data_IF_834091127544
#
_entry.id   IF_834091127544
#
_cell.length_a   1.000
_cell.length_b   1.000
_cell.length_c   1.000
_cell.angle_alpha   90.00
_cell.angle_beta   90.00
_cell.angle_gamma   90.00
#
_symmetry.space_group_name_H-M   'P 1'
#
loop_
_entity.id
_entity.type
_entity.pdbx_description
1 polymer ?
#
# COMPACT_ATOMS: atom_id res chain seq x y z
N UNK A 1 -13.41 -2.17 11.65
CA UNK A 1 -12.45 -2.50 12.21
C UNK A 1 -13.78 -3.32 13.65
N UNK A 2 -14.02 -4.68 13.93
CA UNK A 2 -14.13 -5.35 14.82
C UNK A 2 -13.44 -6.37 15.50
N UNK A 3 -13.34 -6.77 16.70
CA UNK A 3 -12.75 -7.80 17.44
C UNK A 3 -14.37 -8.70 17.71
N UNK A 4 -13.92 -9.95 16.97
CA UNK A 4 -14.93 -11.29 17.14
C UNK A 4 -14.95 -12.34 18.45
N UNK A 5 -15.57 -12.40 19.50
CA UNK A 5 -15.44 -13.02 20.32
C UNK A 5 -16.46 -14.09 20.02
N UNK A 6 -16.04 -15.91 20.09
CA UNK A 6 -17.19 -16.69 19.29
C UNK A 6 -18.09 -17.14 20.19
N UNK A 7 -19.44 -16.68 19.73
CA UNK A 7 -20.83 -17.46 20.73
C UNK A 7 -21.80 -17.03 19.38
N UNK A 8 -22.22 -18.39 18.72
CA UNK A 8 -23.10 -19.00 17.53
C UNK A 8 -22.58 -19.39 17.05
N UNK A 9 -23.60 -21.15 16.67
CA UNK A 9 -22.98 -21.59 15.78
C UNK A 9 -23.09 -21.30 13.99
N UNK A 10 -22.23 -21.19 13.48
CA UNK A 10 -21.58 -20.81 11.94
C UNK A 10 -20.44 -20.59 11.45
N UNK A 11 -19.54 -21.44 10.71
CA UNK A 11 -18.31 -21.27 10.54
C UNK A 11 -17.51 -20.68 12.19
N UNK A 12 -16.81 -21.68 12.40
CA UNK A 12 -16.35 -21.40 14.05
C UNK A 12 -14.71 -20.69 13.30
N UNK A 13 -14.68 -19.36 13.18
CA UNK A 13 -13.27 -18.98 13.22
C UNK A 13 -12.57 -18.98 14.99
N UNK A 14 -11.85 -20.06 15.37
CA UNK A 14 -11.72 -20.75 16.40
C UNK A 14 -10.47 -19.07 17.38
N UNK A 15 -9.86 -18.36 16.96
CA UNK A 15 -9.00 -17.24 17.52
C UNK A 15 -9.97 -15.88 17.11
N UNK A 16 -10.00 -15.22 18.44
CA UNK A 16 -10.60 -13.57 18.17
C UNK A 16 -9.46 -12.90 17.27
N UNK A 17 -10.22 -12.26 16.04
CA UNK A 17 -9.24 -12.21 15.08
C UNK A 17 -9.99 -10.21 14.69
N UNK A 18 -9.03 -9.43 14.44
CA UNK A 18 -9.49 -8.50 13.69
C UNK A 18 -10.78 -8.65 12.54
N UNK A 19 -11.95 -8.24 12.17
CA UNK A 19 -12.68 -8.66 11.14
C UNK A 19 -12.84 -6.79 11.07
N UNK A 20 -13.07 -7.21 9.04
CA UNK A 20 -13.87 -5.71 8.51
C UNK A 20 -15.46 -6.16 8.66
N UNK A 21 -16.17 -4.92 8.92
CA UNK A 21 -17.86 -5.06 8.61
C UNK A 21 -17.78 -5.01 7.18
N UNK A 22 -18.45 -5.55 6.64
CA UNK A 22 -18.94 -5.52 4.95
C UNK A 22 -20.24 -5.13 5.07
N UNK A 23 -21.24 -5.60 6.13
CA UNK A 23 -23.04 -5.62 5.82
C UNK A 23 -23.18 -3.42 6.04
N UNK A 24 -24.29 -3.51 5.15
CA UNK A 24 -24.73 -2.02 5.63
C UNK A 24 -25.15 -2.19 6.80
N UNK A 25 -25.15 -1.01 7.46
CA UNK A 25 -25.59 -0.31 8.59
C UNK A 25 -26.87 -0.90 9.06
N UNK A 26 -28.17 -0.39 7.64
CA UNK A 26 -29.36 -0.93 7.84
C UNK A 26 -29.50 -2.68 8.01
N UNK A 27 -28.74 -3.27 7.57
CA UNK A 27 -28.78 -5.02 8.20
C UNK A 27 -28.48 -5.02 9.70
N UNK A 28 -27.43 -4.64 9.99
CA UNK A 28 -27.50 -4.21 11.66
C UNK A 28 -28.52 -3.77 12.65
N UNK A 29 -29.29 -3.11 12.23
CA UNK A 29 -30.52 -2.74 12.56
C UNK A 29 -31.46 -3.34 12.40
N UNK A 30 -32.25 -4.44 11.52
CA UNK A 30 -33.15 -5.28 11.17
C UNK A 30 -33.13 -6.80 11.50
N UNK A 31 -31.85 -7.19 11.62
CA UNK A 31 -31.35 -8.66 11.24
C UNK A 31 -30.77 -8.89 12.90
N UNK A 32 -29.76 -7.89 13.76
CA UNK A 32 -29.13 -8.51 14.79
C UNK A 32 -28.19 -9.04 14.01
N UNK A 33 -27.71 -8.84 13.22
CA UNK A 33 -26.30 -9.80 12.42
C UNK A 33 -26.07 -9.15 11.53
N UNK A 34 -24.44 -8.96 11.83
CA UNK A 34 -23.54 -7.99 10.72
C UNK A 34 -22.82 -9.27 9.92
N UNK A 35 -22.55 -9.00 8.56
CA UNK A 35 -21.04 -9.63 7.80
C UNK A 35 -20.18 -9.31 8.24
N UNK A 36 -19.33 -9.74 8.32
CA UNK A 36 -17.65 -9.47 8.39
C UNK A 36 -16.65 -10.38 8.01
N UNK A 37 -15.58 -9.91 7.12
CA UNK A 37 -14.49 -10.43 6.77
C UNK A 37 -13.45 -10.36 7.66
N UNK A 38 -12.93 -11.91 7.83
CA UNK A 38 -11.38 -11.91 9.00
C UNK A 38 -10.54 -11.10 7.87
N UNK A 39 -9.86 -10.34 9.01
CA UNK A 39 -8.49 -9.35 8.45
C UNK A 39 -7.20 -10.28 9.12
N UNK A 40 -6.49 -10.24 8.03
CA UNK A 40 -4.84 -10.88 8.60
C UNK A 40 -4.10 -10.04 7.89
N UNK A 41 -2.60 -10.36 8.87
CA UNK A 41 -1.72 -9.54 8.63
C UNK A 41 -1.30 -9.75 7.51
N UNK A 42 -0.39 -9.56 6.87
CA UNK A 42 0.11 -9.70 5.58
C UNK A 42 2.21 -9.31 5.99
N UNK A 43 2.49 -9.89 5.80
CA UNK A 43 4.18 -9.95 5.76
C UNK A 43 4.45 -9.33 4.62
N UNK A 44 5.64 -7.77 4.31
CA UNK A 44 5.90 -7.51 4.00
C UNK A 44 7.74 -8.21 3.63
N UNK A 45 7.71 -9.14 4.45
CA UNK A 45 9.18 -10.30 4.11
C UNK A 45 9.62 -9.66 2.48
N UNK A 46 8.91 -10.06 1.60
CA UNK A 46 9.52 -10.08 0.41
C UNK A 46 9.68 -8.78 0.01
N UNK A 47 9.33 -7.92 0.40
CA UNK A 47 9.61 -6.54 -0.07
C UNK A 47 10.77 -6.27 -0.50
N UNK A 48 12.01 -6.86 0.31
CA UNK A 48 13.38 -6.35 0.16
C UNK A 48 14.44 -7.10 -0.74
N UNK A 49 13.65 -8.25 -0.94
CA UNK A 49 13.81 -9.30 -2.03
C UNK A 49 13.51 -9.10 -3.03
N UNK A 50 12.14 -8.39 -3.83
CA UNK A 50 11.85 -8.57 -4.42
C UNK A 50 11.45 -6.55 -5.38
N UNK A 51 12.01 -5.53 -4.74
CA UNK A 51 12.29 -4.32 -5.27
C UNK A 51 13.36 -3.75 -4.72
N UNK A 52 13.91 -3.79 -5.88
CA UNK A 52 15.57 -3.03 -6.14
C UNK A 52 14.85 -1.94 -6.56
N UNK A 53 14.23 -1.17 -7.83
CA UNK A 53 13.84 0.00 -8.42
C UNK A 53 12.66 -0.11 -7.70
N UNK A 54 12.40 1.30 -7.98
CA UNK A 54 10.93 2.32 -7.44
C UNK A 54 9.61 1.72 -7.90
N UNK A 55 10.12 0.73 -8.85
CA UNK A 55 9.25 0.69 -10.37
C UNK A 55 9.15 -1.10 -9.51
N UNK A 56 9.65 -1.79 -9.35
CA UNK A 56 9.81 -2.82 -8.68
C UNK A 56 8.69 -3.22 -7.18
N UNK A 57 8.98 -1.64 -6.57
CA UNK A 57 8.28 -1.54 -5.26
C UNK A 57 6.96 -1.10 -5.62
N UNK A 58 6.51 -0.18 -6.55
CA UNK A 58 5.04 -0.23 -6.88
C UNK A 58 4.86 -0.97 -7.74
N UNK A 59 5.43 -1.76 -7.99
CA UNK A 59 4.92 -3.16 -8.74
C UNK A 59 4.13 -4.38 -7.79
N UNK A 60 5.28 -4.08 -6.69
CA UNK A 60 5.36 -4.74 -5.15
C UNK A 60 3.85 -4.80 -4.52
N UNK A 61 3.75 -3.37 -4.31
CA UNK A 61 2.33 -2.76 -3.47
C UNK A 61 1.33 -3.24 -4.60
N UNK A 62 1.12 -3.11 -6.14
CA UNK A 62 0.02 -3.46 -7.21
C UNK A 62 0.21 -4.85 -6.88
N UNK A 63 1.07 -5.51 -6.99
CA UNK A 63 0.37 -7.15 -6.85
C UNK A 63 -0.45 -7.60 -5.47
N UNK A 64 0.08 -6.60 -4.60
CA UNK A 64 -0.56 -6.80 -3.17
C UNK A 64 -1.88 -6.49 -3.26
N UNK A 65 -2.11 -4.83 -3.75
CA UNK A 65 -3.54 -4.82 -4.35
C UNK A 65 -4.37 -5.53 -4.49
N UNK A 66 -3.99 -6.15 -6.04
CA UNK A 66 -4.58 -6.86 -7.04
C UNK A 66 -5.10 -7.93 -6.81
N UNK A 67 -3.85 -8.62 -5.28
CA UNK A 67 -4.34 -9.87 -4.93
C UNK A 67 -3.60 -11.06 -5.88
N UNK A 68 -2.58 -10.77 -6.54
CA UNK A 68 -1.83 -11.54 -7.18
C UNK A 68 -1.69 -12.80 -6.13
N UNK A 69 -2.20 -14.06 -7.08
CA UNK A 69 -2.20 -15.52 -6.16
C UNK A 69 -3.53 -15.54 -4.68
N UNK A 70 -4.39 -14.69 -4.48
CA UNK A 70 -5.33 -14.55 -3.64
C UNK A 70 -5.99 -13.61 -4.39
N UNK A 71 -7.13 -13.89 -5.43
CA UNK A 71 -7.70 -12.42 -5.60
C UNK A 71 -9.09 -12.41 -4.83
N UNK A 72 -9.08 -12.82 -3.72
CA UNK A 72 -10.37 -12.75 -2.81
C UNK A 72 -9.81 -11.73 -1.53
N UNK A 73 -8.99 -11.06 -1.68
CA UNK A 73 -8.27 -10.63 -0.81
C UNK A 73 -8.21 -9.31 -1.08
N UNK A 74 -8.47 -8.11 0.15
CA UNK A 74 -8.41 -6.43 -0.27
C UNK A 74 -7.47 -5.89 0.92
N UNK A 75 -7.03 -5.83 -0.03
CA UNK A 75 -5.52 -5.28 1.12
C UNK A 75 -5.94 -3.55 2.09
N UNK A 76 -5.41 -3.49 3.40
CA UNK A 76 -6.34 -2.43 4.10
C UNK A 76 -5.23 -1.56 4.39
N UNK A 77 -3.48 -1.71 4.09
CA UNK A 77 -2.48 -1.01 3.91
C UNK A 77 -2.43 -0.93 5.96
N UNK A 78 -1.64 0.14 6.31
CA UNK A 78 -1.72 0.19 7.73
C UNK A 78 -3.03 0.61 8.23
N UNK A 79 -2.95 -0.21 9.90
CA UNK A 79 -4.48 0.36 10.64
C UNK A 79 -4.14 1.09 11.59
N UNK A 80 -2.82 0.49 12.25
CA UNK A 80 -1.63 1.00 13.59
C UNK A 80 -1.10 1.61 12.92
N UNK A 81 -1.15 3.57 13.29
CA UNK A 81 -0.02 4.57 12.68
C UNK A 81 1.23 3.81 13.35
N UNK A 82 2.48 4.04 12.43
CA UNK A 82 3.50 4.02 13.01
C UNK A 82 3.89 2.35 13.36
N UNK A 83 3.02 1.25 12.20
CA UNK A 83 3.37 -0.03 12.82
C UNK A 83 3.94 -0.82 10.73
N UNK A 84 4.79 -1.47 11.08
CA UNK A 84 5.15 -2.27 9.82
C UNK A 84 4.47 -3.07 9.33
N UNK A 85 3.17 -3.87 10.11
CA UNK A 85 2.25 -4.85 9.65
C UNK A 85 1.33 -3.81 8.56
N UNK A 86 1.39 -4.64 8.07
CA UNK A 86 0.21 -4.53 6.76
C UNK A 86 -1.28 -5.30 6.97
N UNK A 87 -2.27 -5.24 6.81
CA UNK A 87 -3.41 -5.85 6.96
C UNK A 87 -4.30 -6.45 5.48
N UNK A 88 -4.74 -7.13 5.23
CA UNK A 88 -6.30 -7.80 4.12
C UNK A 88 -7.57 -7.82 4.76
N UNK A 89 -7.95 -7.82 4.52
CA UNK A 89 -9.60 -8.53 4.43
C UNK A 89 -9.54 -9.24 3.61
N UNK A 90 -9.86 -10.40 4.27
CA UNK A 90 -10.09 -12.03 3.06
C UNK A 90 -11.59 -12.25 2.81
N UNK A 91 -12.35 -12.05 1.94
CA UNK A 91 -13.66 -12.24 1.11
C UNK A 91 -13.83 -13.44 0.67
N UNK A 92 -12.87 -14.15 0.99
CA UNK A 92 -13.27 -15.81 0.69
C UNK A 92 -13.44 -16.37 2.23
N UNK A 93 -13.56 -15.51 3.22
CA UNK A 93 -13.71 -15.82 4.58
C UNK A 93 -14.27 -14.68 5.19
N UNK A 94 -15.89 -15.09 5.02
CA UNK A 94 -16.76 -14.33 5.41
C UNK A 94 -17.60 -14.88 6.59
N UNK A 95 -18.03 -14.38 7.76
CA UNK A 95 -18.73 -14.64 8.90
C UNK A 95 -19.75 -13.68 9.47
N UNK A 96 -20.81 -14.72 10.13
CA UNK A 96 -21.96 -13.16 11.06
C UNK A 96 -21.58 -13.32 12.35
N UNK A 97 -21.51 -11.65 12.53
CA UNK A 97 -21.86 -11.64 13.91
C UNK A 97 -22.68 -11.35 14.24
N UNK A 98 -23.15 -11.89 15.84
CA UNK A 98 -24.50 -11.29 16.28
C UNK A 98 -24.64 -10.62 16.80
N UNK A 99 -24.97 -9.14 17.13
CA UNK A 99 -24.61 -7.61 17.47
C UNK A 99 -26.21 -7.50 18.36
N UNK A 100 -26.17 -7.26 19.38
CA UNK A 100 -27.30 -6.51 20.25
C UNK A 100 -28.40 -5.52 19.56
N UNK A 101 -29.54 -5.95 19.94
CA UNK A 101 -30.81 -5.56 19.10
C UNK A 101 -31.56 -4.32 19.90
N UNK A 102 -30.89 -4.27 21.15
CA UNK A 102 -31.02 -2.87 21.93
C UNK A 102 -29.86 -1.57 21.60
N UNK A 103 -30.81 -0.76 21.09
CA UNK A 103 -30.03 0.87 20.70
C UNK A 103 -28.65 0.88 21.76
N UNK A 104 -29.21 1.06 23.15
CA UNK A 104 -28.13 1.65 24.53
C UNK A 104 -26.84 0.40 24.50
N UNK A 105 -27.52 -1.21 23.97
CA UNK A 105 -26.60 -1.80 24.06
C UNK A 105 -25.91 -2.33 23.30
N UNK A 106 -25.93 -2.14 22.09
CA UNK A 106 -25.56 -2.33 20.43
C UNK A 106 -24.12 -0.97 20.79
N UNK A 107 -24.71 0.12 21.62
CA UNK A 107 -23.76 1.31 21.53
C UNK A 107 -22.43 0.92 22.15
N UNK A 108 -23.06 0.09 23.72
CA UNK A 108 -21.69 -0.42 24.33
C UNK A 108 -20.91 -1.20 23.95
N UNK A 109 -21.23 -2.18 23.03
CA UNK A 109 -21.12 -2.92 22.48
C UNK A 109 -19.90 -2.84 21.17
N UNK A 110 -20.58 -1.26 20.74
CA UNK A 110 -19.76 -0.77 19.55
C UNK A 110 -18.73 -0.42 20.28
N UNK A 111 -18.77 0.38 21.35
CA UNK A 111 -17.65 1.58 21.75
C UNK A 111 -16.36 -0.05 22.17
N UNK A 112 -16.71 -1.35 22.98
CA UNK A 112 -15.85 -1.92 23.21
C UNK A 112 -14.96 -2.83 22.41
N UNK A 113 -16.16 -2.86 21.08
CA UNK A 113 -15.95 -4.04 20.06
C UNK A 113 -14.84 -2.87 19.06
N UNK A 114 -15.79 -2.03 18.68
CA UNK A 114 -15.10 -1.54 17.32
C UNK A 114 -13.58 -0.74 17.74
N UNK A 115 -12.63 -0.80 16.71
CA UNK A 115 -11.05 -0.75 17.45
C UNK A 115 -10.60 0.55 16.31
N UNK A 116 -11.22 0.65 14.69
CA UNK A 116 -10.62 1.00 13.64
C UNK A 116 -12.35 1.32 12.80
N UNK A 117 -12.28 2.74 12.27
CA UNK A 117 -13.23 3.23 11.43
C UNK A 117 -11.98 3.01 10.14
N UNK A 118 -12.91 2.70 8.82
CA UNK A 118 -12.20 3.38 7.40
C UNK A 118 -12.47 4.80 7.22
N UNK A 119 -11.67 5.48 6.75
CA UNK A 119 -11.50 6.45 6.60
C UNK A 119 -12.62 7.32 5.67
N UNK A 120 -13.63 8.16 5.64
CA UNK A 120 -14.64 8.26 4.89
C UNK A 120 -14.14 8.11 3.03
N UNK A 121 -12.92 8.85 2.85
CA UNK A 121 -12.19 8.77 1.68
C UNK A 121 -12.18 6.84 1.48
N UNK A 122 -11.18 6.49 1.95
CA UNK A 122 -11.19 5.42 1.45
C UNK A 122 -12.60 4.30 1.57
N UNK A 123 -13.73 4.77 2.05
CA UNK A 123 -14.75 3.80 2.18
C UNK A 123 -15.75 4.38 1.11
N UNK A 124 -15.85 5.29 1.00
CA UNK A 124 -16.21 6.05 -0.50
C UNK A 124 -15.68 5.49 -1.66
N UNK A 125 -14.22 5.50 -2.04
CA UNK A 125 -13.35 4.58 -2.88
C UNK A 125 -13.64 3.15 -2.98
N UNK A 126 -14.29 2.45 -1.57
CA UNK A 126 -14.42 1.01 -1.59
C UNK A 126 -14.54 0.31 -2.90
N UNK A 127 -15.78 1.03 -2.64
CA UNK A 127 -17.10 0.56 -4.22
C UNK A 127 -16.31 0.66 -5.87
N UNK A 128 -14.85 1.79 -5.79
CA UNK A 128 -14.56 1.64 -6.96
C UNK A 128 -13.10 1.20 -6.79
N UNK A 129 -12.58 0.77 -5.46
CA UNK A 129 -11.40 -0.36 -5.66
C UNK A 129 -11.72 -1.89 -5.80
N UNK A 130 -12.90 -2.23 -5.11
CA UNK A 130 -13.30 -3.31 -5.45
C UNK A 130 -13.76 -3.26 -6.91
N UNK A 131 -14.26 -2.86 -7.65
CA UNK A 131 -14.43 -2.96 -9.22
C UNK A 131 -13.32 -2.90 -9.96
N UNK A 132 -12.46 -1.84 -9.28
CA UNK A 132 -10.49 -1.82 -10.27
C UNK A 132 -10.37 -3.04 -9.91
N UNK A 133 -10.28 -4.19 -8.67
CA UNK A 133 -9.88 -5.17 -8.47
C UNK A 133 -10.41 -6.25 -9.22
N UNK A 134 -10.98 -5.72 -10.05
CA UNK A 134 -12.19 -7.06 -10.94
C UNK A 134 -11.90 -6.44 -12.27
N UNK A 135 -11.70 -4.87 -12.73
CA UNK A 135 -11.42 -4.18 -13.83
C UNK A 135 -9.82 -3.85 -13.88
N UNK A 136 -8.98 -4.91 -14.00
CA UNK A 136 -7.68 -4.70 -14.72
C UNK A 136 -6.99 -3.35 -15.83
N UNK A 137 -8.43 -2.91 -16.09
CA UNK A 137 -7.65 -1.82 -17.16
C UNK A 137 -7.19 -0.32 -16.59
N UNK A 138 -6.06 -0.16 -16.26
CA UNK A 138 -5.09 1.17 -16.80
C UNK A 138 -5.93 2.08 -15.97
N UNK A 139 -6.20 2.41 -15.01
CA UNK A 139 -5.91 3.55 -14.07
C UNK A 139 -4.74 3.62 -13.06
N UNK A 140 -4.01 4.23 -14.19
CA UNK A 140 -2.90 4.60 -12.52
C UNK A 140 -3.35 5.62 -11.62
N UNK A 141 -3.52 4.89 -10.53
CA UNK A 141 -4.40 5.46 -9.48
C UNK A 141 -3.10 5.75 -8.16
N UNK A 142 -2.59 6.81 -8.19
CA UNK A 142 -1.62 7.44 -6.90
C UNK A 142 -2.52 7.55 -5.85
N UNK A 143 -3.69 7.76 -5.83
CA UNK A 143 -4.22 7.89 -4.73
C UNK A 143 -4.96 6.11 -3.51
N UNK A 144 -4.03 5.48 -4.47
CA UNK A 144 -4.71 4.17 -4.07
C UNK A 144 -3.54 4.32 -2.37
N UNK A 145 -2.55 4.43 -2.41
CA UNK A 145 -1.58 3.81 -1.52
C UNK A 145 -2.05 4.11 -0.01
N UNK A 146 -1.57 3.91 0.86
CA UNK A 146 -2.14 4.64 2.40
C UNK A 146 -0.68 5.48 2.35
N UNK A 147 -1.16 6.30 3.35
CA UNK A 147 0.21 7.37 3.43
C UNK A 147 1.17 7.07 3.93
N UNK A 148 1.30 5.78 4.70
CA UNK A 148 2.47 5.25 5.16
C UNK A 148 3.20 4.31 3.78
N UNK A 149 2.04 3.81 3.29
CA UNK A 149 2.66 3.22 1.83
C UNK A 149 3.62 4.23 1.36
N UNK A 150 3.15 5.11 0.69
CA UNK A 150 3.30 5.88 0.24
C UNK A 150 4.15 6.99 0.32
N UNK A 151 4.69 7.52 1.60
CA UNK A 151 6.05 7.12 2.29
C UNK A 151 6.74 6.51 1.89
N UNK A 152 6.80 5.26 1.97
CA UNK A 152 7.99 4.46 1.85
C UNK A 152 8.16 4.05 0.32
N UNK A 153 7.30 4.46 -0.66
CA UNK A 153 7.46 4.63 -2.05
C UNK A 153 8.16 6.03 -2.78
N UNK A 154 7.72 6.99 -1.90
CA UNK A 154 8.55 8.65 -2.03
C UNK A 154 9.88 8.22 -1.57
N UNK A 155 10.28 7.78 -0.56
CA UNK A 155 11.56 8.09 0.20
C UNK A 155 12.33 6.85 -0.41
N UNK A 156 11.89 5.65 -1.06
CA UNK A 156 12.46 4.77 -1.38
C UNK A 156 12.87 5.60 -2.96
N UNK A 157 12.12 6.61 -3.92
CA UNK A 157 12.37 7.14 -5.11
C UNK A 157 13.77 8.35 -5.05
N UNK A 158 13.21 8.92 -3.65
CA UNK A 158 14.10 9.96 -3.48
C UNK A 158 15.67 9.52 -2.84
N UNK A 159 15.48 8.08 -2.09
CA UNK A 159 16.84 7.80 -2.16
C UNK A 159 17.77 6.94 -3.83
N UNK A 160 16.97 6.58 -4.66
CA UNK A 160 17.76 6.24 -5.69
C UNK A 160 17.86 6.87 -6.37
N UNK A 161 17.09 8.54 -6.48
CA UNK A 161 17.94 9.77 -6.94
C UNK A 161 19.61 10.06 -6.75
N UNK A 162 19.19 10.41 -5.39
CA UNK A 162 20.14 10.79 -4.46
C UNK A 162 21.13 9.60 -4.57
N UNK A 163 21.17 8.63 -4.86
CA UNK A 163 22.07 7.15 -5.53
C UNK A 163 22.63 7.16 -6.85
N UNK A 164 21.52 7.91 -8.04
CA UNK A 164 22.05 7.80 -9.33
C UNK A 164 23.18 9.15 -9.44
N UNK A 165 22.63 10.43 -8.54
CA UNK A 165 23.22 11.59 -8.54
C UNK A 165 24.77 11.46 -8.42
N UNK A 166 24.78 10.26 -7.39
CA UNK A 166 25.70 10.45 -6.59
C UNK A 166 27.00 9.65 -7.51
N UNK A 167 26.50 8.88 -8.68
CA UNK A 167 26.95 7.58 -9.64
C UNK A 167 27.53 8.47 -10.61
N UNK A 168 26.65 9.69 -10.88
CA UNK A 168 26.78 10.70 -12.11
C UNK A 168 28.23 11.52 -11.45
N UNK A 169 28.21 12.28 -10.23
CA UNK A 169 28.75 12.92 -9.80
C UNK A 169 30.50 12.12 -9.88
N UNK A 170 30.64 10.83 -9.48
CA UNK A 170 31.80 9.83 -9.23
C UNK A 170 32.13 10.16 -10.59
N UNK A 171 31.23 9.50 -11.69
CA UNK A 171 31.41 9.80 -13.24
C UNK A 171 32.26 10.97 -13.48
N UNK A 172 31.58 11.99 -13.86
CA UNK A 172 32.26 13.36 -13.93
C UNK A 172 33.46 13.18 -12.92
N UNK A 173 33.79 13.37 -12.02
CA UNK A 173 35.05 13.69 -11.41
C UNK A 173 36.00 12.62 -12.04
N UNK A 174 35.79 11.49 -12.27
CA UNK A 174 36.26 10.26 -13.14
C UNK A 174 36.95 10.73 -14.19
N UNK A 175 36.06 11.51 -15.06
CA UNK A 175 36.05 12.34 -16.66
C UNK A 175 36.93 13.05 -16.65
N UNK A 176 37.17 13.93 -15.68
CA UNK A 176 37.76 15.04 -16.01
C UNK A 176 39.45 14.64 -15.64
N UNK A 177 39.10 13.51 -14.66
CA UNK A 177 40.85 13.08 -14.44
C UNK A 177 41.76 12.83 -15.87
N UNK A 178 40.53 11.40 -15.98
CA UNK A 178 41.48 10.93 -17.31
C UNK A 178 41.32 11.78 -18.26
N UNK A 179 40.85 12.57 -18.75
CA UNK A 179 40.78 13.76 -20.09
C UNK A 179 41.89 15.10 -18.97
N UNK A 180 41.94 15.20 -18.03
CA UNK A 180 43.42 15.86 -17.72
C UNK A 180 44.68 14.89 -17.67
N UNK A 181 44.64 13.80 -17.70
CA UNK A 181 45.97 12.77 -17.46
C UNK A 181 46.40 12.24 -19.09
N UNK A 182 45.62 13.27 -19.90
CA UNK A 182 45.47 12.42 -21.24
C UNK A 182 45.49 10.63 -21.77
N UNK A 183 44.17 10.30 -20.55
CA UNK A 183 43.75 8.73 -20.30
C UNK A 183 43.22 8.63 -21.48
N UNK A 184 43.38 7.41 -21.58
CA UNK A 184 42.82 6.37 -22.22
C UNK A 184 40.92 6.61 -23.05
N UNK A 185 41.12 6.80 -23.91
CA UNK A 185 39.84 7.51 -24.91
C UNK A 185 38.55 5.86 -24.98
N UNK A 186 39.29 4.82 -24.37
CA UNK A 186 38.13 4.46 -24.08
C UNK A 186 37.62 4.15 -23.12
N UNK A 187 38.26 4.89 -21.94
CA UNK A 187 37.82 5.21 -20.34
C UNK A 187 36.93 6.26 -21.04
N UNK A 188 37.49 6.84 -20.94
CA UNK A 188 36.70 8.52 -21.59
C UNK A 188 35.03 8.13 -22.16
N UNK A 189 34.76 7.31 -22.99
CA UNK A 189 33.98 7.13 -23.86
C UNK A 189 33.10 5.87 -22.53
N UNK A 190 33.55 5.05 -22.14
CA UNK A 190 32.71 4.19 -21.27
C UNK A 190 32.27 5.09 -20.13
N UNK A 191 32.82 5.99 -19.74
CA UNK A 191 32.55 6.86 -18.57
C UNK A 191 31.58 8.13 -18.51
N UNK A 192 31.66 8.32 -20.03
CA UNK A 192 30.41 9.33 -21.31
C UNK A 192 28.70 8.31 -21.12
N UNK A 193 29.42 7.09 -21.07
CA UNK A 193 27.97 5.89 -21.58
C UNK A 193 27.38 6.35 -20.73
N UNK A 194 28.24 5.64 -19.37
CA UNK A 194 27.32 5.60 -18.02
C UNK A 194 27.13 6.82 -17.91
N UNK A 195 27.59 8.32 -17.41
CA UNK A 195 26.59 9.16 -17.33
C UNK A 195 25.37 9.51 -17.86
N UNK A 196 25.70 9.22 -19.33
CA UNK A 196 24.31 9.06 -20.26
C UNK A 196 23.10 8.38 -20.16
N UNK A 197 23.79 6.89 -19.16
CA UNK A 197 22.54 5.83 -18.69
C UNK A 197 22.05 6.54 -17.38
N UNK A 198 22.85 6.72 -16.28
CA UNK A 198 22.35 7.29 -15.33
C UNK A 198 21.52 8.03 -15.31
N UNK A 199 22.09 9.63 -16.21
CA UNK A 199 20.92 10.30 -16.55
C UNK A 199 19.95 10.41 -16.88
N UNK A 200 19.55 9.07 -18.41
CA UNK A 200 18.02 8.66 -18.78
C UNK A 200 17.29 7.82 -17.28
N UNK A 201 18.18 7.19 -16.36
CA UNK A 201 17.16 6.44 -14.95
C UNK A 201 16.74 7.55 -14.38
N UNK A 202 17.47 8.76 -14.01
CA UNK A 202 17.03 9.49 -13.11
C UNK A 202 15.41 10.43 -13.70
N UNK A 203 15.78 10.55 -15.45
CA UNK A 203 14.53 10.82 -15.79
C UNK A 203 13.18 9.74 -15.94
N UNK A 204 13.49 8.83 -15.32
CA UNK A 204 12.20 7.36 -15.78
C UNK A 204 12.05 7.52 -14.22
N UNK A 205 12.78 7.69 -13.17
CA UNK A 205 12.39 7.15 -12.04
C UNK A 205 11.38 9.10 -11.35
N UNK A 206 12.08 10.05 -12.22
CA UNK A 206 11.29 11.41 -12.05
C UNK A 206 9.66 11.51 -12.65
N UNK A 207 9.52 10.70 -13.98
CA UNK A 207 8.40 10.50 -14.49
C UNK A 207 7.85 9.98 -13.50
N UNK A 208 8.05 8.77 -12.62
CA UNK A 208 7.24 7.81 -12.11
C UNK A 208 6.80 8.52 -10.23
N UNK A 209 8.27 9.21 -9.92
CA UNK A 209 7.71 9.81 -8.78
C UNK A 209 7.24 11.15 -8.47
N UNK A 210 7.28 12.07 -9.20
CA UNK A 210 6.41 13.53 -9.19
C UNK A 210 5.11 13.50 -9.32
N UNK A 211 4.26 12.28 -9.96
CA UNK A 211 2.98 12.55 -9.51
C UNK A 211 2.89 11.91 -7.80
N UNK A 212 3.39 10.75 -7.44
CA UNK A 212 3.48 9.99 -6.25
C UNK A 212 3.89 11.76 -5.03
N UNK A 213 4.54 12.50 -5.06
CA UNK A 213 5.23 13.75 -4.31
C UNK A 213 3.81 14.43 -4.29
N UNK A 214 3.20 14.67 -5.37
CA UNK A 214 2.16 15.53 -5.10
C UNK A 214 0.40 15.24 -4.81
N UNK A 215 0.87 13.52 -4.80
CA UNK A 215 -0.31 13.03 -4.11
C UNK A 215 0.14 13.18 -2.57
N UNK A 216 1.58 12.85 -2.43
CA UNK A 216 1.61 13.22 -0.94
C UNK A 216 1.47 14.40 0.12
N UNK A 217 1.69 15.37 -1.09
CA UNK A 217 1.70 16.89 -0.85
C UNK A 217 -0.27 17.33 -0.98
N UNK A 218 -0.66 16.79 -1.63
CA UNK A 218 -2.07 16.70 -1.55
C UNK A 218 -3.10 16.44 -0.26
N UNK A 219 -2.43 15.40 0.10
CA UNK A 219 -2.76 14.68 1.51
C UNK A 219 -2.60 15.57 2.87
N UNK A 220 -1.13 16.12 2.65
CA UNK A 220 -1.14 16.75 4.05
C UNK A 220 -1.77 18.52 4.13
N UNK A 221 -1.97 18.69 2.98
CA UNK A 221 -2.88 20.21 2.75
C UNK A 221 -4.29 20.29 2.89
N UNK A 222 -4.65 18.45 2.92
CA UNK A 222 -6.41 18.34 2.91
C UNK A 222 -6.53 17.83 4.54
N UNK A 223 -5.49 18.44 5.40
CA UNK A 223 -5.90 17.76 6.74
C UNK A 223 -5.86 19.26 7.97
#
# INVERSE_FOLDING_TARGET
MLTATADGEGAHCSKPGMVLVVSRNCRAIRSGHVIVARVVKRSLAGLKEEANTLEDLIAFFTQVRDGEGQPDTFYLGEIEAGSVDRYAARFDQLFTIKVPEATEERASYLKTHRRYSLTPEFAHDLHQRLFRAFASMGFDDDGWFTDADLKLIVGHGESQLASLDAEISTAKSRLEVVAASGGNKREEKDLRKAIGEAEAKIKRVQEVLVPLQAEAERRVEGK
#
